data_IF_136868189080
#
_entry.id   IF_136868189080
#
_cell.length_a   1.000
_cell.length_b   1.000
_cell.length_c   1.000
_cell.angle_alpha   90.00
_cell.angle_beta   90.00
_cell.angle_gamma   90.00
#
_symmetry.space_group_name_H-M   'P 1'
#
loop_
_entity.id
_entity.type
_entity.pdbx_description
1 polymer ?
#
# COMPACT_ATOMS: atom_id res chain seq x y z
N UNK A 1 -40.88 -3.27 42.64
CA UNK A 1 -42.83 -2.67 42.90
C UNK A 1 -42.35 -1.52 43.95
N UNK A 2 -42.73 -0.38 43.47
CA UNK A 2 -42.67 0.86 44.13
C UNK A 2 -41.39 2.11 43.96
N UNK A 3 -41.29 3.16 43.19
CA UNK A 3 -41.28 4.17 43.68
C UNK A 3 -40.57 5.29 44.06
N UNK A 4 -39.67 6.46 43.30
CA UNK A 4 -40.12 7.68 42.89
C UNK A 4 -38.91 8.63 43.08
N UNK A 5 -38.24 9.42 42.24
CA UNK A 5 -37.61 10.35 42.16
C UNK A 5 -38.16 11.69 43.14
N UNK A 6 -37.33 12.58 43.94
CA UNK A 6 -36.87 13.87 42.56
C UNK A 6 -36.17 15.02 43.49
N UNK A 7 -35.50 15.84 42.54
CA UNK A 7 -34.68 17.07 42.73
C UNK A 7 -33.37 17.48 44.23
N UNK A 8 -33.08 17.62 43.76
CA UNK A 8 -32.23 19.13 42.98
C UNK A 8 -31.67 20.60 43.87
N UNK A 9 -30.76 20.67 43.48
CA UNK A 9 -29.69 21.84 44.39
C UNK A 9 -28.36 21.84 43.42
N UNK A 10 -28.01 23.58 43.33
CA UNK A 10 -27.03 24.37 42.47
C UNK A 10 -25.89 25.01 42.89
N UNK A 11 -24.75 25.48 42.86
CA UNK A 11 -24.21 26.45 42.72
C UNK A 11 -23.88 27.54 43.68
N UNK A 12 -22.16 27.47 43.18
CA UNK A 12 -21.41 28.67 43.47
C UNK A 12 -20.57 28.18 44.96
N UNK A 13 -19.42 28.65 45.05
CA UNK A 13 -18.49 29.76 44.96
C UNK A 13 -17.55 28.89 44.88
N UNK A 14 -15.70 29.34 44.41
CA UNK A 14 -15.18 30.05 44.43
C UNK A 14 -13.27 29.85 43.27
N UNK A 15 -13.22 31.68 43.36
CA UNK A 15 -12.25 31.97 42.65
C UNK A 15 -10.43 31.58 43.23
N UNK A 16 -9.67 31.46 42.57
CA UNK A 16 -8.24 32.22 42.68
C UNK A 16 -6.95 30.92 42.97
N UNK A 17 -5.89 31.26 42.53
CA UNK A 17 -4.51 30.59 42.70
C UNK A 17 -4.05 29.87 42.33
N UNK A 18 -2.87 29.30 42.12
CA UNK A 18 -1.75 29.80 41.74
C UNK A 18 -1.11 29.32 40.15
N UNK A 19 -0.95 30.83 39.63
CA UNK A 19 0.54 30.90 38.72
C UNK A 19 1.59 31.28 40.06
N UNK A 20 3.09 30.90 39.97
CA UNK A 20 4.18 31.59 39.86
C UNK A 20 5.27 30.37 39.47
N UNK A 21 6.53 30.95 39.06
CA UNK A 21 7.62 30.37 38.31
C UNK A 21 8.69 30.48 39.62
N UNK A 22 10.17 30.74 39.08
CA UNK A 22 11.83 31.21 39.36
C UNK A 22 12.06 30.78 40.75
N UNK A 23 13.57 30.18 40.94
CA UNK A 23 14.38 30.83 41.21
C UNK A 23 15.90 30.02 40.97
N UNK A 24 16.79 30.97 40.44
CA UNK A 24 18.12 30.55 40.07
C UNK A 24 18.44 30.94 41.44
N UNK A 25 19.90 29.62 41.40
CA UNK A 25 20.90 30.09 42.84
C UNK A 25 22.40 30.32 42.71
N UNK A 26 23.19 31.05 42.97
CA UNK A 26 24.49 31.33 42.38
C UNK A 26 24.55 32.12 43.76
N UNK A 27 25.89 31.52 44.12
CA UNK A 27 26.90 32.74 44.51
C UNK A 27 27.55 31.87 45.94
N UNK A 28 29.09 31.82 45.84
CA UNK A 28 30.37 32.39 45.93
C UNK A 28 31.01 32.19 47.73
N UNK A 29 32.09 32.04 47.32
CA UNK A 29 33.12 32.93 48.08
C UNK A 29 34.53 31.96 48.64
N UNK A 30 35.77 31.92 47.93
CA UNK A 30 37.02 32.08 48.10
C UNK A 30 37.99 31.77 48.38
N UNK A 31 38.88 31.36 48.86
CA UNK A 31 40.56 31.49 49.40
C UNK A 31 41.91 31.10 48.44
N UNK A 32 42.24 32.66 48.68
CA UNK A 32 44.02 32.46 48.34
C UNK A 32 45.08 31.63 47.27
N UNK A 33 45.47 33.01 46.71
CA UNK A 33 46.56 32.65 46.05
C UNK A 33 48.09 32.16 46.86
N UNK A 34 48.76 31.63 46.27
CA UNK A 34 50.49 31.30 46.58
C UNK A 34 50.92 31.17 45.24
N UNK A 35 51.65 31.99 44.50
CA UNK A 35 52.88 32.05 43.38
C UNK A 35 53.97 31.68 44.02
N UNK A 36 54.41 30.40 43.26
CA UNK A 36 55.85 30.09 43.34
C UNK A 36 56.28 29.70 41.63
N UNK A 37 56.92 30.51 41.14
CA UNK A 37 57.75 30.65 40.11
C UNK A 37 59.02 29.44 40.32
N UNK A 38 59.29 28.76 39.36
CA UNK A 38 60.35 27.78 39.19
C UNK A 38 60.77 27.63 38.36
N UNK A 39 61.90 27.64 37.13
CA UNK A 39 61.73 27.62 35.50
C UNK A 39 62.35 25.97 35.65
N UNK A 40 62.66 26.06 33.95
CA UNK A 40 63.44 25.21 33.50
C UNK A 40 62.87 23.74 33.13
N UNK A 41 63.31 23.34 31.71
CA UNK A 41 63.17 22.56 31.01
C UNK A 41 63.06 20.85 31.27
N UNK A 42 61.61 20.43 30.23
CA UNK A 42 61.98 19.19 29.48
C UNK A 42 61.84 18.82 28.24
N UNK A 43 62.01 18.69 27.35
CA UNK A 43 62.19 18.03 26.00
C UNK A 43 60.88 17.11 26.01
N UNK A 44 59.51 16.72 25.47
CA UNK A 44 58.72 15.76 25.39
C UNK A 44 57.96 16.40 23.89
N UNK A 45 58.19 15.54 22.75
CA UNK A 45 57.79 15.55 21.55
C UNK A 45 56.12 15.05 21.88
N UNK A 46 54.97 15.41 21.02
CA UNK A 46 54.02 15.09 21.69
C UNK A 46 53.75 14.32 20.24
N UNK A 47 53.42 12.55 21.17
CA UNK A 47 53.45 11.07 20.15
C UNK A 47 52.14 11.67 19.62
N UNK A 48 51.55 11.59 18.34
CA UNK A 48 50.29 11.62 17.43
C UNK A 48 49.62 10.69 18.56
N UNK A 49 48.24 11.19 18.90
CA UNK A 49 47.08 10.07 18.90
C UNK A 49 46.80 9.01 17.91
N UNK A 50 47.05 7.68 17.75
CA UNK A 50 46.82 6.43 17.61
C UNK A 50 44.98 6.57 17.56
N UNK A 51 44.49 6.85 16.31
CA UNK A 51 43.08 6.71 15.87
C UNK A 51 42.99 5.28 15.84
N UNK A 52 42.62 4.21 16.30
CA UNK A 52 42.02 3.05 15.63
C UNK A 52 40.73 3.31 14.60
N UNK A 53 41.25 2.85 13.31
CA UNK A 53 40.53 2.55 12.66
C UNK A 53 39.28 2.13 12.56
N UNK A 54 37.99 2.30 12.67
CA UNK A 54 36.56 1.53 12.98
C UNK A 54 37.15 0.13 11.99
N UNK A 55 36.45 -0.67 13.11
CA UNK A 55 36.25 -1.99 12.07
C UNK A 55 35.23 -1.88 11.44
N UNK A 56 35.41 -2.13 9.95
CA UNK A 56 34.33 -2.14 9.20
C UNK A 56 33.00 -3.16 9.54
N UNK A 57 31.93 -3.26 10.03
CA UNK A 57 30.86 -3.55 10.59
C UNK A 57 30.28 -4.28 9.29
N UNK A 58 30.45 -5.41 8.49
CA UNK A 58 29.85 -6.23 7.92
C UNK A 58 28.09 -6.46 8.04
N UNK A 59 27.53 -5.28 7.66
CA UNK A 59 26.19 -5.32 6.89
C UNK A 59 25.89 -6.25 6.58
N UNK A 60 25.05 -7.46 6.65
CA UNK A 60 24.56 -8.12 5.67
C UNK A 60 23.69 -7.64 4.41
N UNK A 61 23.48 -7.59 3.36
CA UNK A 61 23.18 -6.17 2.79
C UNK A 61 21.19 -6.69 2.78
N UNK A 62 20.76 -5.86 2.55
CA UNK A 62 19.61 -5.65 3.59
C UNK A 62 18.52 -6.43 2.72
N UNK A 63 17.80 -7.63 3.24
CA UNK A 63 16.99 -8.74 2.69
C UNK A 63 16.28 -8.28 1.69
N UNK A 64 16.25 -8.78 0.41
CA UNK A 64 15.87 -8.31 -1.15
C UNK A 64 14.83 -7.86 -1.04
N UNK A 65 13.86 -7.30 -1.01
CA UNK A 65 12.50 -6.80 -0.92
C UNK A 65 11.85 -7.86 -1.95
N UNK A 66 10.78 -8.44 -1.40
CA UNK A 66 10.38 -9.95 -2.25
C UNK A 66 9.05 -9.44 -2.37
N UNK A 67 8.42 -9.29 -3.77
CA UNK A 67 7.64 -8.86 -3.61
C UNK A 67 6.56 -9.59 -4.53
N UNK A 68 5.17 -10.05 -3.77
CA UNK A 68 4.36 -10.97 -4.73
C UNK A 68 3.18 -10.27 -5.43
N UNK A 69 3.41 -10.05 -6.73
CA UNK A 69 2.01 -10.06 -7.46
C UNK A 69 0.61 -11.03 -8.18
N UNK A 70 -0.13 -10.67 -7.24
CA UNK A 70 -0.85 -12.19 -7.67
C UNK A 70 -1.89 -11.33 -8.70
N UNK A 71 -2.21 -12.30 -9.92
CA UNK A 71 -2.76 -11.68 -11.48
C UNK A 71 -1.61 -11.18 -11.87
N UNK A 72 -0.48 -11.47 -11.84
CA UNK A 72 0.75 -10.39 -12.16
C UNK A 72 0.98 -10.47 -13.80
N UNK A 73 0.28 -11.39 -14.69
CA UNK A 73 0.35 -12.03 -16.19
C UNK A 73 -0.85 -10.82 -16.51
N UNK A 74 -1.73 -10.36 -15.88
CA UNK A 74 -2.77 -9.96 -16.63
C UNK A 74 -2.24 -8.29 -16.76
N UNK A 75 -3.56 -7.63 -17.08
CA UNK A 75 -3.23 -6.45 -17.68
C UNK A 75 -2.85 -5.46 -17.15
N UNK A 76 -3.38 -5.21 -15.60
CA UNK A 76 -2.54 -4.38 -14.61
C UNK A 76 -1.32 -4.42 -14.15
N UNK A 77 -1.83 -6.26 -13.37
CA UNK A 77 -0.78 -6.77 -12.86
C UNK A 77 0.57 -6.79 -13.57
N UNK A 78 0.95 -6.79 -15.06
CA UNK A 78 1.86 -7.04 -15.69
C UNK A 78 2.46 -5.56 -15.73
N UNK A 79 1.99 -4.30 -15.66
CA UNK A 79 2.39 -3.00 -15.56
C UNK A 79 3.19 -2.83 -14.07
N UNK A 80 2.58 -3.63 -13.33
CA UNK A 80 3.31 -3.42 -11.68
C UNK A 80 4.59 -4.32 -11.43
N UNK A 81 4.27 -5.99 -12.36
CA UNK A 81 5.76 -6.27 -12.47
C UNK A 81 7.15 -5.91 -12.81
N UNK A 82 6.49 -4.89 -13.88
CA UNK A 82 7.52 -4.45 -14.60
C UNK A 82 8.19 -3.10 -14.22
N UNK A 83 6.97 -2.10 -13.50
CA UNK A 83 7.67 -1.06 -12.52
C UNK A 83 8.22 -1.76 -11.28
N UNK A 84 7.63 -2.59 -10.59
CA UNK A 84 8.89 -3.27 -9.47
C UNK A 84 10.40 -3.68 -9.87
N UNK A 85 10.33 -4.30 -10.89
CA UNK A 85 11.62 -4.89 -11.73
C UNK A 85 12.47 -3.62 -11.94
N UNK A 86 11.78 -2.12 -12.75
CA UNK A 86 12.60 -1.31 -12.83
C UNK A 86 12.84 -0.45 -11.47
N UNK A 87 12.27 -0.73 -10.34
CA UNK A 87 12.80 -0.29 -8.86
C UNK A 87 14.06 -1.10 -8.04
N UNK A 88 14.13 -2.45 -9.11
CA UNK A 88 15.23 -3.66 -8.55
C UNK A 88 14.64 -4.10 -7.30
N UNK A 89 13.66 -4.37 -7.16
CA UNK A 89 12.90 -5.31 -6.60
C UNK A 89 12.78 -7.03 -6.98
N UNK A 90 12.57 -7.54 -6.16
CA UNK A 90 12.60 -9.31 -6.30
C UNK A 90 11.19 -9.35 -6.38
N UNK A 91 10.69 -9.77 -7.83
CA UNK A 91 9.21 -10.29 -8.29
C UNK A 91 8.75 -11.80 -8.57
N UNK A 92 8.14 -12.01 -7.79
CA UNK A 92 7.26 -13.02 -8.02
C UNK A 92 5.92 -12.76 -8.52
N UNK A 93 5.34 -13.74 -9.13
CA UNK A 93 3.81 -13.48 -9.39
C UNK A 93 3.02 -14.63 -9.36
N UNK A 94 2.16 -14.92 -8.96
CA UNK A 94 0.87 -16.14 -8.94
C UNK A 94 -0.35 -15.91 -9.54
N UNK A 95 -0.72 -16.94 -10.41
CA UNK A 95 -1.50 -16.70 -11.40
C UNK A 95 -2.38 -17.77 -12.08
N UNK A 96 -3.33 -18.41 -12.57
CA UNK A 96 -3.77 -19.42 -12.65
C UNK A 96 -3.34 -20.29 -14.14
N UNK A 97 -2.84 -19.85 -14.77
CA UNK A 97 -2.12 -19.97 -16.16
C UNK A 97 -0.55 -19.88 -15.85
N UNK A 98 -0.16 -19.09 -14.93
CA UNK A 98 1.70 -19.18 -15.00
C UNK A 98 2.23 -18.19 -15.43
N UNK A 99 3.25 -18.31 -16.33
CA UNK A 99 3.80 -17.52 -16.95
C UNK A 99 3.28 -16.43 -17.91
N UNK A 100 3.69 -15.83 -17.82
CA UNK A 100 3.07 -14.29 -18.43
C UNK A 100 3.67 -14.44 -20.57
N UNK A 101 2.16 -14.00 -21.17
CA UNK A 101 2.61 -13.84 -22.62
C UNK A 101 3.16 -12.78 -23.13
N UNK A 102 3.98 -12.08 -22.46
CA UNK A 102 4.16 -11.29 -22.68
C UNK A 102 5.90 -11.60 -23.26
N UNK A 103 6.45 -10.93 -24.18
CA UNK A 103 7.56 -11.44 -25.41
C UNK A 103 8.44 -10.07 -24.75
N UNK A 104 8.55 -9.71 -23.62
CA UNK A 104 9.65 -8.75 -23.38
C UNK A 104 10.37 -9.26 -22.65
N UNK A 105 11.90 -8.79 -22.39
CA UNK A 105 13.12 -9.12 -21.76
C UNK A 105 12.77 -9.27 -20.04
N UNK A 106 12.52 -7.77 -19.50
CA UNK A 106 12.11 -7.98 -18.12
C UNK A 106 10.95 -8.79 -17.91
N UNK A 107 9.91 -9.65 -18.42
CA UNK A 107 9.48 -10.85 -18.39
C UNK A 107 10.09 -11.82 -17.62
N UNK A 108 11.37 -12.61 -18.00
CA UNK A 108 12.32 -13.34 -17.80
C UNK A 108 12.60 -12.94 -16.41
N UNK A 109 13.00 -11.76 -15.79
CA UNK A 109 13.34 -11.21 -14.50
C UNK A 109 12.31 -11.44 -13.53
N UNK A 110 10.87 -12.07 -13.64
CA UNK A 110 10.10 -12.52 -12.85
C UNK A 110 10.10 -14.17 -12.57
N UNK A 111 9.92 -14.26 -11.40
CA UNK A 111 9.80 -15.52 -10.78
C UNK A 111 8.37 -15.98 -11.10
N UNK A 112 7.67 -16.69 -11.87
CA UNK A 112 6.25 -16.95 -12.24
C UNK A 112 5.48 -18.28 -12.05
N UNK A 113 4.60 -18.26 -11.00
CA UNK A 113 4.15 -19.54 -10.24
C UNK A 113 3.03 -19.62 -10.76
N UNK A 114 2.68 -20.67 -11.09
CA UNK A 114 1.09 -21.15 -11.31
C UNK A 114 0.34 -21.86 -10.15
N UNK A 115 -0.79 -21.09 -9.66
CA UNK A 115 -1.68 -21.67 -8.74
C UNK A 115 -3.18 -20.94 -8.95
N UNK A 116 -3.85 -21.16 -7.95
CA UNK A 116 -5.50 -20.69 -7.36
C UNK A 116 -5.48 -19.82 -6.29
N UNK A 117 -5.90 -18.59 -6.11
CA UNK A 117 -5.97 -18.05 -5.19
C UNK A 117 -7.11 -18.75 -3.96
N UNK A 118 -8.00 -19.37 -4.51
CA UNK A 118 -9.05 -20.04 -4.22
C UNK A 118 -8.61 -21.91 -3.60
N UNK A 119 -7.35 -22.14 -4.03
CA UNK A 119 -6.99 -23.39 -3.38
C UNK A 119 -5.70 -22.91 -2.30
N UNK A 120 -6.00 -22.61 -0.99
CA UNK A 120 -4.82 -22.21 -0.19
C UNK A 120 -3.61 -22.52 0.01
N UNK A 121 -3.39 -23.86 -0.27
CA UNK A 121 -2.17 -24.95 -0.44
C UNK A 121 -1.34 -24.60 -1.53
N UNK A 122 -1.67 -23.89 -2.81
CA UNK A 122 -1.27 -23.21 -4.07
C UNK A 122 -0.49 -21.58 -3.70
N UNK A 123 -1.16 -21.15 -2.55
CA UNK A 123 -0.51 -19.68 -2.22
C UNK A 123 1.02 -19.74 -0.93
N UNK A 124 1.06 -21.25 -0.95
CA UNK A 124 1.92 -21.18 0.53
C UNK A 124 3.43 -21.09 0.02
N UNK A 125 3.80 -21.82 -1.15
CA UNK A 125 5.48 -21.87 -2.14
C UNK A 125 5.16 -20.14 -2.66
N UNK A 126 4.36 -19.29 -2.85
CA UNK A 126 4.60 -18.05 -3.66
C UNK A 126 4.84 -17.43 -2.48
N UNK A 127 4.16 -17.50 -1.39
CA UNK A 127 4.17 -16.41 -0.03
C UNK A 127 5.70 -16.53 0.35
N UNK A 128 6.15 -18.13 0.41
CA UNK A 128 7.60 -17.89 1.24
C UNK A 128 8.70 -17.08 0.57
N UNK A 129 8.71 -16.44 2.42
CA UNK A 129 10.09 -15.23 2.57
C UNK A 129 9.58 -14.10 1.49
N UNK A 130 8.22 -14.06 1.16
CA UNK A 130 7.61 -12.69 0.58
C UNK A 130 7.63 -11.50 1.68
N UNK A 131 7.42 -10.27 1.02
CA UNK A 131 7.68 -9.15 2.36
C UNK A 131 6.76 -7.85 1.74
N UNK A 132 5.57 -8.31 0.53
CA UNK A 132 4.86 -7.32 0.51
C UNK A 132 3.75 -8.11 -0.66
N UNK A 133 2.78 -7.93 -0.85
CA UNK A 133 2.23 -8.19 -1.80
C UNK A 133 1.15 -7.32 -2.65
N UNK A 134 1.03 -7.68 -3.77
CA UNK A 134 -0.44 -6.65 -4.29
C UNK A 134 -1.23 -7.80 -5.02
N UNK A 135 -2.23 -7.26 -4.86
CA UNK A 135 -3.25 -8.52 -5.06
C UNK A 135 -3.82 -7.32 -6.36
N UNK A 136 -3.96 -8.00 -7.82
CA UNK A 136 -4.79 -7.36 -8.95
C UNK A 136 -5.95 -8.30 -9.60
N UNK A 137 -6.40 -9.36 -8.47
CA UNK A 137 -7.20 -10.31 -9.09
C UNK A 137 -8.49 -9.81 -9.36
N UNK A 138 -8.94 -9.66 -10.17
CA UNK A 138 -10.75 -9.74 -10.86
C UNK A 138 -11.12 -10.04 -12.14
N UNK A 139 -12.10 -10.36 -11.57
CA UNK A 139 -13.07 -10.89 -12.80
C UNK A 139 -14.32 -10.60 -13.48
N UNK A 140 -14.84 -10.06 -14.88
CA UNK A 140 -16.45 -10.05 -14.84
C UNK A 140 -17.21 -11.40 -15.01
N UNK A 141 -18.22 -12.05 -15.22
CA UNK A 141 -18.93 -12.91 -15.22
C UNK A 141 -20.30 -12.64 -14.55
N UNK A 142 -21.08 -13.96 -14.12
CA UNK A 142 -21.98 -14.58 -13.12
C UNK A 142 -21.98 -13.84 -11.98
N UNK A 143 -22.85 -13.03 -11.33
CA UNK A 143 -22.70 -12.19 -10.22
C UNK A 143 -21.98 -13.11 -8.76
N UNK A 144 -22.21 -14.54 -9.04
CA UNK A 144 -22.36 -15.40 -8.34
C UNK A 144 -20.41 -15.94 -8.46
N UNK A 145 -20.01 -16.05 -9.64
CA UNK A 145 -18.60 -16.29 -10.26
C UNK A 145 -17.80 -14.79 -9.87
N UNK A 146 -18.31 -13.42 -9.70
CA UNK A 146 -17.72 -12.18 -9.70
C UNK A 146 -17.64 -12.30 -8.05
N UNK A 147 -18.47 -12.88 -7.31
CA UNK A 147 -18.20 -12.73 -6.13
C UNK A 147 -17.71 -14.08 -5.28
N UNK A 148 -17.57 -15.05 -5.95
CA UNK A 148 -16.95 -15.73 -5.71
C UNK A 148 -14.67 -15.84 -5.86
N UNK A 149 -14.65 -15.09 -7.35
CA UNK A 149 -12.97 -14.40 -7.53
C UNK A 149 -12.35 -13.28 -6.88
N UNK A 150 -13.40 -12.26 -7.22
CA UNK A 150 -13.07 -10.86 -6.38
C UNK A 150 -13.22 -10.94 -5.08
N UNK A 151 -14.05 -11.58 -4.65
CA UNK A 151 -14.03 -11.63 -2.66
C UNK A 151 -13.09 -12.75 -2.50
N UNK A 152 -13.96 -13.83 -2.42
CA UNK A 152 -13.33 -15.29 -1.44
C UNK A 152 -12.34 -15.46 -1.89
N UNK A 153 -11.89 -15.52 -3.31
CA UNK A 153 -10.19 -15.57 -3.63
C UNK A 153 -9.43 -14.78 -3.01
N UNK A 154 -9.47 -13.27 -2.76
CA UNK A 154 -8.63 -12.42 -2.49
C UNK A 154 -8.98 -12.20 -1.03
N UNK A 155 -9.75 -12.88 -0.54
CA UNK A 155 -9.90 -12.95 1.19
C UNK A 155 -8.84 -14.07 1.15
N UNK A 156 -9.11 -14.87 0.77
CA UNK A 156 -7.87 -16.27 1.02
C UNK A 156 -6.20 -15.65 0.70
N UNK A 157 -6.29 -14.93 0.06
CA UNK A 157 -5.17 -14.66 -0.20
C UNK A 157 -4.12 -13.44 0.73
N UNK A 158 -5.42 -12.69 1.44
CA UNK A 158 -5.07 -11.61 2.35
C UNK A 158 -4.89 -12.48 3.74
N UNK A 159 -5.82 -13.81 3.74
CA UNK A 159 -4.90 -14.58 5.36
C UNK A 159 -4.05 -15.27 4.95
N UNK A 160 -4.33 -15.99 3.65
CA UNK A 160 -2.57 -16.37 3.82
C UNK A 160 -1.36 -15.56 3.71
N UNK A 161 -1.22 -14.93 3.22
CA UNK A 161 -0.44 -13.42 3.60
C UNK A 161 0.12 -13.08 5.39
N UNK A 162 -1.42 -13.05 5.20
CA UNK A 162 -1.26 -12.45 6.89
C UNK A 162 -0.82 -13.96 8.09
N UNK A 163 -0.84 -15.14 7.82
CA UNK A 163 -0.20 -16.10 8.26
C UNK A 163 1.47 -16.11 8.14
N UNK A 164 1.70 -15.95 7.06
CA UNK A 164 3.44 -15.88 6.17
C UNK A 164 3.78 -14.50 7.01
N UNK A 165 3.30 -14.05 8.09
CA UNK A 165 4.22 -12.39 8.48
C UNK A 165 4.35 -11.45 7.19
N UNK A 166 3.44 -11.39 5.93
CA UNK A 166 3.63 -10.38 5.18
C UNK A 166 3.58 -9.17 5.90
N UNK A 167 4.58 -8.07 5.44
CA UNK A 167 3.91 -7.00 6.67
C UNK A 167 3.37 -5.78 5.32
N UNK A 168 3.00 -5.41 4.34
CA UNK A 168 2.18 -4.62 3.54
C UNK A 168 1.50 -5.58 2.69
N UNK A 169 0.34 -5.14 2.41
CA UNK A 169 -0.49 -5.76 1.63
C UNK A 169 -1.28 -4.63 0.85
N UNK A 170 -1.26 -4.48 -0.80
CA UNK A 170 -2.07 -3.63 -1.46
C UNK A 170 -2.91 -4.51 -2.21
N UNK A 171 -4.15 -3.72 -2.35
CA UNK A 171 -5.38 -4.40 -3.24
C UNK A 171 -6.08 -3.71 -4.28
N UNK A 172 -5.93 -4.10 -5.32
CA UNK A 172 -6.44 -3.29 -6.84
C UNK A 172 -8.16 -3.12 -6.41
N UNK A 173 -8.66 -2.73 -5.77
CA UNK A 173 -10.22 -2.84 -5.76
C UNK A 173 -10.51 -1.79 -7.52
N UNK A 174 -12.10 -1.11 -6.80
CA UNK A 174 -12.45 -0.55 -7.98
C UNK A 174 -13.57 0.71 -7.20
N UNK A 175 -13.38 1.82 -7.77
CA UNK A 175 -14.38 3.01 -7.56
C UNK A 175 -15.54 2.43 -7.53
N UNK A 176 -16.24 3.18 -6.79
CA UNK A 176 -17.97 3.10 -7.29
C UNK A 176 -18.50 3.82 -8.55
N UNK A 177 -19.33 3.16 -9.19
CA UNK A 177 -19.66 3.91 -10.73
C UNK A 177 -21.60 3.74 -10.43
N UNK A 178 -22.15 3.96 -9.47
CA UNK A 178 -23.56 4.18 -9.00
C UNK A 178 -24.05 2.72 -9.83
N UNK A 179 -24.88 2.91 -10.91
CA UNK A 179 -26.00 2.39 -11.79
C UNK A 179 -24.87 1.03 -11.59
N UNK A 180 -23.93 1.44 -12.09
CA UNK A 180 -23.01 0.13 -12.58
C UNK A 180 -22.84 -0.93 -11.65
N UNK A 181 -22.96 -0.27 -9.85
CA UNK A 181 -22.78 -1.04 -9.19
C UNK A 181 -24.13 -2.13 -8.97
N UNK A 182 -25.31 -1.73 -9.02
CA UNK A 182 -26.29 -2.66 -9.52
C UNK A 182 -26.48 -3.95 -10.40
N UNK A 183 -25.17 -3.53 -12.09
CA UNK A 183 -25.49 -4.64 -12.81
C UNK A 183 -24.45 -5.57 -12.45
N UNK A 184 -23.40 -4.86 -11.33
CA UNK A 184 -22.17 -6.05 -11.22
C UNK A 184 -22.15 -5.90 -9.55
N UNK A 185 -23.24 -6.21 -9.08
CA UNK A 185 -23.43 -6.62 -7.56
C UNK A 185 -22.38 -7.66 -7.01
N UNK A 186 -22.09 -8.65 -7.87
CA UNK A 186 -21.67 -9.96 -7.52
C UNK A 186 -19.68 -9.31 -7.67
N UNK A 187 -19.38 -8.34 -8.32
CA UNK A 187 -18.16 -7.86 -8.29
C UNK A 187 -17.56 -6.79 -7.16
N UNK A 188 -18.96 -6.08 -7.17
CA UNK A 188 -18.63 -4.90 -5.92
C UNK A 188 -18.77 -5.49 -4.69
N UNK A 189 -19.95 -6.48 -4.75
CA UNK A 189 -19.93 -6.83 -3.38
C UNK A 189 -18.54 -7.30 -2.44
N UNK A 190 -18.25 -8.65 -3.61
CA UNK A 190 -16.64 -9.20 -3.54
C UNK A 190 -15.48 -8.23 -2.69
N UNK A 191 -15.44 -7.23 -4.02
CA UNK A 191 -14.56 -6.28 -3.55
C UNK A 191 -14.32 -5.47 -2.55
N UNK A 192 -15.86 -5.16 -1.83
CA UNK A 192 -15.93 -4.87 -0.79
C UNK A 192 -15.87 -5.63 0.75
N UNK A 193 -15.72 -6.72 0.23
CA UNK A 193 -15.65 -7.93 1.24
C UNK A 193 -14.03 -8.11 1.61
N UNK A 194 -13.24 -8.00 0.49
CA UNK A 194 -11.85 -8.33 0.54
C UNK A 194 -11.38 -7.10 0.73
N UNK A 195 -11.63 -5.79 0.88
CA UNK A 195 -11.33 -4.79 1.60
C UNK A 195 -11.74 -4.95 2.97
N UNK A 196 -13.19 -5.04 3.61
CA UNK A 196 -13.03 -5.17 5.26
C UNK A 196 -12.01 -6.34 5.62
N UNK A 197 -11.69 -7.70 4.94
CA UNK A 197 -10.72 -8.15 5.26
C UNK A 197 -9.24 -7.80 5.50
N UNK A 198 -9.06 -7.08 4.27
CA UNK A 198 -7.33 -6.52 4.18
C UNK A 198 -7.42 -5.54 5.50
N UNK A 199 -8.12 -4.74 5.49
CA UNK A 199 -7.91 -3.66 6.63
C UNK A 199 -8.21 -4.09 8.37
N UNK A 200 -8.89 -5.44 8.58
CA UNK A 200 -9.19 -6.54 9.36
C UNK A 200 -7.58 -7.02 10.38
N UNK A 201 -6.69 -7.66 8.37
CA UNK A 201 -5.96 -8.40 8.80
C UNK A 201 -4.25 -7.11 8.41
N UNK A 202 -4.33 -6.42 7.97
CA UNK A 202 -3.38 -5.40 7.53
C UNK A 202 -3.83 -3.66 8.54
N UNK A 203 -4.09 -3.80 9.86
CA UNK A 203 -4.48 -2.32 10.29
C UNK A 203 -3.41 -1.43 9.79
N UNK A 204 -2.08 -1.76 10.04
CA UNK A 204 -1.11 -0.61 9.76
C UNK A 204 -0.38 -0.82 8.18
N UNK A 205 -0.76 -1.84 7.43
CA UNK A 205 0.25 -2.23 6.35
C UNK A 205 -0.53 -2.39 5.09
N UNK A 206 -2.50 -2.71 5.49
CA UNK A 206 -3.08 -2.81 4.09
C UNK A 206 -3.46 -1.42 3.63
N UNK A 207 -2.86 -1.33 1.83
CA UNK A 207 -4.00 -0.29 1.18
C UNK A 207 -5.01 -1.02 0.07
N UNK A 208 -5.61 -0.28 -0.26
CA UNK A 208 -6.67 -0.28 -0.74
C UNK A 208 -6.21 0.90 -2.26
N UNK A 209 -6.29 0.68 -3.20
CA UNK A 209 -6.16 1.08 -4.25
C UNK A 209 -7.49 1.05 -5.26
N UNK A 210 -8.75 2.42 -5.19
CA UNK A 210 -10.10 2.53 -5.63
C UNK A 210 -9.75 2.88 -6.83
N UNK A 211 -9.03 2.52 -8.34
CA UNK A 211 -9.36 3.32 -9.18
C UNK A 211 -10.04 3.03 -10.00
N UNK A 212 -10.09 4.46 -10.47
CA UNK A 212 -11.84 4.63 -11.83
C UNK A 212 -11.19 3.95 -13.38
N UNK A 213 -11.95 4.48 -14.47
CA UNK A 213 -11.67 3.66 -15.60
C UNK A 213 -10.11 3.83 -15.80
N UNK A 214 -9.87 2.25 -16.30
CA UNK A 214 -8.07 2.47 -16.36
C UNK A 214 -7.71 2.07 -17.99
N UNK A 215 -6.84 2.85 -18.30
CA UNK A 215 -6.48 2.80 -20.00
C UNK A 215 -4.91 2.52 -19.92
N UNK A 216 -4.32 1.96 -21.37
CA UNK A 216 -2.89 1.74 -21.82
C UNK A 216 -3.30 -0.06 -22.52
N UNK A 217 -1.61 0.09 -22.97
CA UNK A 217 -1.55 -0.74 -23.61
C UNK A 217 -0.95 -2.28 -23.26
N UNK A 218 -1.95 -3.02 -23.82
CA UNK A 218 -1.07 -4.71 -23.31
C UNK A 218 -0.46 -4.89 -24.33
N UNK A 219 0.75 -5.38 -24.58
CA UNK A 219 1.62 -6.02 -25.78
C UNK A 219 1.12 -7.58 -25.25
N UNK A 220 0.30 -8.35 -26.20
CA UNK A 220 0.11 -9.36 -26.24
C UNK A 220 0.79 -10.38 -27.64
N UNK A 221 2.25 -11.00 -27.43
CA UNK A 221 2.85 -11.27 -28.75
C UNK A 221 3.02 -9.64 -29.37
N UNK A 222 3.48 -9.88 -30.78
CA UNK A 222 3.41 -8.91 -31.57
C UNK A 222 2.78 -7.37 -31.87
N UNK A 223 1.19 -7.58 -31.32
CA UNK A 223 0.39 -6.37 -31.82
C UNK A 223 -0.07 -5.73 -30.28
N UNK A 224 0.19 -4.88 -30.48
CA UNK A 224 -0.11 -3.61 -29.05
C UNK A 224 -1.64 -3.32 -29.22
N UNK A 225 -2.39 -4.19 -28.49
CA UNK A 225 -3.89 -3.86 -28.03
C UNK A 225 -3.92 -3.12 -27.14
N UNK A 226 -4.33 -1.66 -27.88
CA UNK A 226 -4.95 -0.58 -26.45
C UNK A 226 -6.33 -0.99 -25.99
N UNK A 227 -6.03 -2.34 -24.74
CA UNK A 227 -7.04 -2.46 -24.42
C UNK A 227 -7.63 -1.52 -23.16
N UNK A 228 -8.26 -0.26 -24.30
CA UNK A 228 -9.28 0.37 -22.85
C UNK A 228 -10.70 -0.18 -23.28
N UNK A 229 -10.90 -1.01 -24.13
CA UNK A 229 -11.79 -1.30 -24.59
C UNK A 229 -12.60 -3.06 -23.82
N UNK A 230 -11.40 -4.06 -22.88
CA UNK A 230 -11.99 -4.99 -22.31
C UNK A 230 -12.71 -4.65 -21.02
N UNK A 231 -14.00 -4.21 -20.87
CA UNK A 231 -14.25 -3.97 -20.16
C UNK A 231 -15.01 -2.61 -19.63
N UNK A 232 -15.04 -1.33 -20.68
CA UNK A 232 -15.71 -0.15 -20.32
C UNK A 232 -17.31 -0.60 -19.96
N UNK A 233 -17.45 0.31 -19.21
CA UNK A 233 -18.75 -0.17 -18.43
C UNK A 233 -19.35 0.92 -19.21
N UNK A 234 -19.20 1.61 -20.18
CA UNK A 234 -20.02 2.64 -21.09
C UNK A 234 -20.46 1.52 -22.18
N UNK A 235 -19.28 0.26 -22.57
CA UNK A 235 -20.22 -0.70 -23.47
C UNK A 235 -21.03 -1.47 -23.37
N UNK A 236 -21.03 -2.08 -21.98
CA UNK A 236 -22.10 -2.74 -20.85
C UNK A 236 -22.92 -1.94 -21.00
N UNK A 237 -23.19 -0.59 -20.57
CA UNK A 237 -23.79 -0.02 -20.38
C UNK A 237 -25.32 0.65 -21.48
N UNK A 238 -24.03 0.88 -23.07
CA UNK A 238 -24.92 1.14 -24.51
C UNK A 238 -24.98 -0.40 -24.19
N UNK A 239 -24.45 -1.63 -24.33
CA UNK A 239 -25.45 -2.66 -24.94
C UNK A 239 -26.66 -3.01 -24.35
N UNK A 240 -26.53 -2.58 -22.62
CA UNK A 240 -28.06 -2.78 -22.02
C UNK A 240 -28.69 -1.61 -22.04
N UNK A 241 -28.57 -0.53 -22.74
CA UNK A 241 -29.55 0.61 -22.78
C UNK A 241 -30.46 0.40 -23.93
N UNK A 242 -31.38 0.40 -23.21
CA UNK A 242 -32.42 0.56 -23.79
C UNK A 242 -33.09 2.01 -23.92
N UNK A 243 -33.79 2.83 -24.82
CA UNK A 243 -33.73 4.39 -25.16
C UNK A 243 -33.70 4.95 -23.48
N UNK A 244 -33.07 5.29 -22.83
CA UNK A 244 -32.90 5.68 -21.48
C UNK A 244 -33.33 7.29 -21.45
N UNK A 245 -34.95 7.71 -21.50
CA UNK A 245 -35.16 8.91 -21.62
C UNK A 245 -35.51 9.61 -19.97
N UNK A 246 -34.89 8.73 -19.05
CA UNK A 246 -35.29 8.61 -17.66
C UNK A 246 -34.23 8.30 -16.57
N UNK A 247 -32.86 8.43 -16.78
CA UNK A 247 -31.92 8.01 -15.79
C UNK A 247 -30.97 9.11 -15.12
N UNK A 248 -30.15 9.66 -14.35
CA UNK A 248 -29.78 10.81 -13.73
C UNK A 248 -28.05 10.26 -14.32
N UNK A 249 -27.81 10.68 -15.28
CA UNK A 249 -26.89 10.33 -15.94
C UNK A 249 -25.46 10.95 -15.07
N UNK A 250 -25.58 11.04 -13.88
CA UNK A 250 -24.21 11.60 -13.22
C UNK A 250 -23.44 11.05 -12.76
N UNK A 251 -23.91 9.30 -12.20
CA UNK A 251 -22.37 9.02 -11.42
C UNK A 251 -21.04 8.02 -12.34
N UNK A 252 -21.23 7.72 -13.26
CA UNK A 252 -20.76 7.20 -14.46
C UNK A 252 -19.55 8.10 -15.01
N UNK A 253 -20.33 9.25 -15.15
CA UNK A 253 -19.25 10.75 -16.43
C UNK A 253 -18.18 11.40 -15.58
N UNK A 254 -18.02 11.46 -14.02
CA UNK A 254 -17.25 12.34 -13.60
C UNK A 254 -16.12 11.57 -12.94
N UNK A 255 -15.55 10.31 -12.75
CA UNK A 255 -14.43 9.71 -12.26
C UNK A 255 -13.21 9.46 -13.22
N UNK A 256 -12.76 10.60 -13.25
CA UNK A 256 -11.62 10.52 -14.37
C UNK A 256 -11.03 9.09 -14.80
N UNK A 257 -10.20 9.11 -16.25
CA UNK A 257 -9.51 7.73 -16.24
C UNK A 257 -8.64 8.17 -15.96
N UNK A 258 -7.83 6.81 -15.77
CA UNK A 258 -6.56 6.73 -14.80
C UNK A 258 -5.07 6.17 -15.98
N UNK A 259 -4.42 6.53 -16.14
CA UNK A 259 -3.54 5.51 -16.96
C UNK A 259 -2.79 4.31 -16.24
N UNK A 260 -2.68 3.02 -16.33
CA UNK A 260 -2.37 1.92 -15.71
C UNK A 260 -1.03 1.96 -15.37
N UNK A 261 -0.08 2.61 -15.71
CA UNK A 261 1.46 3.03 -15.37
C UNK A 261 1.37 3.86 -13.95
N UNK A 262 0.30 4.56 -14.14
CA UNK A 262 0.59 5.50 -12.79
C UNK A 262 -0.40 4.34 -11.22
N UNK A 263 -1.19 4.14 -12.00
CA UNK A 263 -1.65 2.99 -11.06
C UNK A 263 -0.40 2.17 -10.54
N UNK A 264 -0.08 1.39 -11.63
CA UNK A 264 1.56 0.51 -11.16
C UNK A 264 2.10 1.22 -9.98
N UNK A 265 2.71 2.22 -10.36
CA UNK A 265 3.48 3.19 -9.90
C UNK A 265 3.31 3.40 -8.59
N UNK A 266 1.87 3.61 -8.17
CA UNK A 266 0.90 4.08 -6.80
C UNK A 266 0.96 2.72 -6.08
N UNK A 267 0.49 1.18 -7.04
CA UNK A 267 0.55 0.01 -6.29
C UNK A 267 1.76 -0.19 -5.80
N UNK A 268 3.59 0.10 -6.21
CA UNK A 268 4.38 -0.94 -6.28
C UNK A 268 4.81 0.52 -5.00
N UNK A 269 4.66 2.14 -4.76
CA UNK A 269 4.59 2.74 -3.79
C UNK A 269 3.92 2.20 -3.05
N UNK A 270 3.05 1.75 -2.70
CA UNK A 270 2.08 1.55 -1.75
C UNK A 270 2.36 0.17 -0.92
N UNK A 271 2.76 -0.95 -1.63
CA UNK A 271 3.73 -2.40 -1.22
C UNK A 271 4.62 -2.11 -0.46
N UNK A 272 5.93 -1.12 -1.12
CA UNK A 272 7.38 -1.03 -0.85
C UNK A 272 7.39 0.33 0.34
N UNK A 273 6.62 1.01 0.13
CA UNK A 273 7.27 2.82 0.89
C UNK A 273 6.53 2.17 2.29
N UNK A 274 7.36 2.51 3.49
CA UNK A 274 6.83 2.24 4.65
C UNK A 274 6.47 3.71 5.23
N UNK A 275 6.36 4.79 4.57
CA UNK A 275 5.68 6.01 4.79
C UNK A 275 4.55 6.04 3.95
N UNK A 276 4.23 5.19 3.19
CA UNK A 276 2.94 5.63 2.20
C UNK A 276 1.82 4.81 3.56
N UNK A 277 0.80 5.84 3.67
CA UNK A 277 -0.52 5.21 4.48
C UNK A 277 -1.26 4.43 4.13
N UNK A 278 -1.17 3.39 5.17
CA UNK A 278 -2.65 2.43 5.19
C UNK A 278 -3.60 2.77 4.53
N UNK A 279 -4.93 2.21 4.03
CA UNK A 279 -6.24 2.72 4.33
C UNK A 279 -6.72 2.48 2.80
N UNK A 280 -7.74 3.68 2.42
CA UNK A 280 -8.46 3.62 1.32
C UNK A 280 -7.54 4.64 0.53
N UNK A 281 -7.11 4.54 -0.75
CA UNK A 281 -6.73 5.33 -1.75
C UNK A 281 -7.84 5.74 -3.07
N UNK A 282 -9.02 6.45 -3.23
CA UNK A 282 -8.75 6.76 -4.14
C UNK A 282 -8.97 7.37 -5.62
N UNK A 283 -9.43 7.39 -6.98
CA UNK A 283 -9.30 8.10 -7.83
C UNK A 283 -8.53 9.65 -7.42
N UNK A 284 -9.00 10.29 -6.89
CA UNK A 284 -8.39 11.33 -6.62
C UNK A 284 -6.98 11.42 -5.94
N UNK A 285 -6.98 10.49 -4.85
CA UNK A 285 -5.55 9.96 -4.08
C UNK A 285 -4.35 9.38 -5.09
N UNK A 286 -4.98 8.35 -6.13
CA UNK A 286 -4.19 7.92 -6.81
C UNK A 286 -3.29 8.90 -8.30
N UNK A 287 -4.17 9.87 -8.75
CA UNK A 287 -3.79 11.01 -9.52
C UNK A 287 -2.72 11.95 -8.63
N UNK A 288 -3.13 12.01 -7.50
CA UNK A 288 -2.22 12.92 -6.44
C UNK A 288 -0.97 11.78 -6.74
N UNK A 289 -0.92 11.15 -6.05
CA UNK A 289 0.16 10.47 -5.27
C UNK A 289 1.38 9.83 -7.36
N UNK A 290 0.48 9.85 -8.64
CA UNK A 290 0.89 9.34 -9.29
C UNK A 290 1.36 10.38 -10.38
N UNK A 291 1.25 11.74 -9.91
CA UNK A 291 1.90 13.13 -10.15
C UNK A 291 3.64 12.94 -9.52
N UNK A 292 3.79 12.47 -8.30
CA UNK A 292 4.79 13.10 -7.63
C UNK A 292 5.83 11.96 -8.77
N UNK A 293 7.34 12.65 -8.44
CA UNK A 293 7.86 11.83 -9.20
C UNK A 293 8.97 11.36 -8.17
N UNK A 294 9.60 9.86 -8.89
CA UNK A 294 10.03 9.23 -8.14
C UNK A 294 11.08 9.90 -8.02
N UNK A 295 11.66 10.14 -6.25
CA UNK A 295 13.27 10.82 -5.95
C UNK A 295 13.91 9.72 -6.43
#
# INVERSE_FOLDING_TARGET
>A
MGIASLNGGSSSSDLSCLLRSVIYWNSTTSVSRNVRFLSTTSNKVDEPLKVEEAETVNIPPPPSEKLLVLGGNGFVGSHICKEALDRGLSVHSLSRSGKSSVQEAWANKVTWHQGDLLSVNSLKDALNGVTSVISCVGTFGTNSYMYKVNGTANINAIRAAAEQGVKRFAYISAADFGLVNYLLQGYYEGKRAAETELLTKFPYGGVILRPGFMYGTRRVGGMKLPLGVIGSPLEMVLQYAKPLNQVPLVGPLLVPPINVTAVAKVAVRAATDPVFPPGIIDVHGLLRYGQQKSI
#
